data_IF_246518753431
#
_entry.id   IF_246518753431
#
_cell.length_a   1.000
_cell.length_b   1.000
_cell.length_c   1.000
_cell.angle_alpha   90.00
_cell.angle_beta   90.00
_cell.angle_gamma   90.00
#
_symmetry.space_group_name_H-M   'P 1'
#
loop_
_entity.id
_entity.type
_entity.pdbx_description
1 polymer ?
#
# COMPACT_ATOMS: atom_id res chain seq x y z
N UNK A 1 -15.09 -17.86 16.48
CA UNK A 1 -14.77 -16.92 15.19
C UNK A 1 -14.84 -15.46 15.85
N UNK A 2 -14.08 -14.26 15.17
CA UNK A 2 -14.31 -12.94 15.64
C UNK A 2 -15.83 -11.95 14.90
N UNK A 3 -16.25 -11.70 15.07
CA UNK A 3 -17.43 -10.91 15.06
C UNK A 3 -17.17 -9.63 14.54
N UNK A 4 -17.38 -9.02 13.09
CA UNK A 4 -17.44 -7.59 13.15
C UNK A 4 -18.50 -7.14 12.27
N UNK A 5 -18.43 -5.76 12.91
CA UNK A 5 -19.50 -4.86 12.08
C UNK A 5 -18.88 -3.68 11.23
N UNK A 6 -19.89 -3.59 10.15
CA UNK A 6 -18.98 -2.94 9.11
C UNK A 6 -19.57 -1.37 9.79
N UNK A 7 -18.21 0.07 9.54
CA UNK A 7 -19.41 1.08 9.96
C UNK A 7 -18.22 2.10 8.85
N UNK A 8 -19.25 2.79 8.37
CA UNK A 8 -18.49 3.69 7.23
C UNK A 8 -19.87 3.96 6.28
N UNK A 9 -19.62 4.89 5.27
CA UNK A 9 -18.45 5.09 4.98
C UNK A 9 -17.90 6.23 5.77
N UNK A 10 -16.34 6.20 5.70
CA UNK A 10 -16.07 7.55 5.88
C UNK A 10 -15.08 8.39 5.13
N UNK A 11 -15.96 9.70 4.42
CA UNK A 11 -15.38 9.82 2.68
C UNK A 11 -14.53 11.06 2.74
N UNK A 12 -13.56 11.29 2.44
CA UNK A 12 -12.25 12.02 2.01
C UNK A 12 -12.31 12.94 0.89
N UNK A 13 -12.51 13.80 0.53
CA UNK A 13 -12.22 14.61 -0.55
C UNK A 13 -10.41 14.82 -0.24
N UNK A 14 -10.27 14.00 -1.64
CA UNK A 14 -8.79 13.72 -2.32
C UNK A 14 -8.27 14.78 -3.49
N UNK A 15 -7.35 15.68 -3.11
CA UNK A 15 -6.88 16.32 -3.89
C UNK A 15 -5.11 16.28 -4.11
N UNK A 16 -4.80 16.05 -5.78
CA UNK A 16 -3.69 15.66 -6.11
C UNK A 16 -2.68 16.39 -6.94
N UNK A 17 -1.85 16.91 -6.25
CA UNK A 17 -0.85 18.31 -7.14
C UNK A 17 0.60 17.82 -7.35
N UNK A 18 1.33 17.65 -8.26
CA UNK A 18 2.44 17.09 -8.62
C UNK A 18 3.41 18.77 -8.41
N UNK A 19 3.92 18.43 -7.64
CA UNK A 19 4.92 19.53 -6.72
C UNK A 19 6.92 19.10 -7.16
N UNK A 20 7.57 20.39 -6.86
CA UNK A 20 9.36 20.31 -7.41
C UNK A 20 9.34 19.71 -8.08
N UNK A 21 8.42 20.16 -9.81
CA UNK A 21 8.71 19.52 -10.73
C UNK A 21 10.13 20.17 -11.54
N UNK A 22 10.91 18.80 -12.19
CA UNK A 22 12.01 19.37 -12.96
C UNK A 22 11.92 18.47 -14.01
N UNK A 23 12.46 19.00 -15.05
CA UNK A 23 12.64 18.37 -16.66
C UNK A 23 13.92 17.75 -16.65
N UNK A 24 14.18 16.73 -16.82
CA UNK A 24 15.36 15.93 -17.20
C UNK A 24 15.56 16.12 -18.82
N UNK A 25 17.17 16.03 -19.34
CA UNK A 25 17.32 15.88 -20.41
C UNK A 25 16.92 14.83 -21.66
N UNK A 26 16.93 13.74 -20.76
CA UNK A 26 16.36 13.23 -21.42
C UNK A 26 14.78 12.23 -21.63
N UNK A 27 14.35 13.62 -21.80
CA UNK A 27 12.74 13.68 -22.17
C UNK A 27 11.87 12.90 -21.20
N UNK A 28 12.12 13.29 -19.92
CA UNK A 28 11.43 12.63 -18.09
C UNK A 28 11.49 14.39 -17.74
N UNK A 29 10.39 13.87 -16.67
CA UNK A 29 10.03 14.83 -15.78
C UNK A 29 9.82 13.94 -14.29
N UNK A 30 10.80 14.61 -13.18
CA UNK A 30 10.61 14.25 -12.42
C UNK A 30 10.24 15.09 -11.33
N UNK A 31 9.06 14.44 -10.32
CA UNK A 31 8.32 15.08 -9.51
C UNK A 31 8.00 14.34 -8.21
N UNK A 32 7.73 15.59 -7.18
CA UNK A 32 7.09 14.99 -5.77
C UNK A 32 5.58 14.96 -6.03
N UNK A 33 4.96 14.20 -5.27
CA UNK A 33 3.39 13.57 -5.70
C UNK A 33 2.80 14.48 -3.58
N UNK A 34 1.94 15.63 -3.88
CA UNK A 34 1.37 16.12 -3.02
C UNK A 34 -0.17 15.68 -3.17
N UNK A 35 -0.58 14.83 -1.85
CA UNK A 35 -2.01 14.62 -1.75
C UNK A 35 -2.13 15.06 -0.10
N UNK A 36 -3.68 15.56 -0.46
CA UNK A 36 -4.35 16.23 0.75
C UNK A 36 -5.53 15.18 0.84
N UNK A 37 -5.76 14.71 2.01
CA UNK A 37 -7.21 14.63 2.02
C UNK A 37 -8.08 15.79 3.10
N UNK A 38 -9.15 16.24 2.85
CA UNK A 38 -10.26 16.47 3.60
C UNK A 38 -11.71 15.67 4.07
N UNK A 39 -11.56 15.64 5.17
CA UNK A 39 -12.79 14.74 5.39
C UNK A 39 -13.90 15.40 5.16
N UNK A 40 -15.11 14.58 4.70
CA UNK A 40 -16.29 15.40 4.09
C UNK A 40 -17.27 14.69 5.85
N UNK A 41 -18.17 15.24 6.31
CA UNK A 41 -18.98 14.96 6.95
C UNK A 41 -20.52 14.71 6.23
N UNK A 42 -20.99 15.35 5.62
CA UNK A 42 -22.19 15.62 4.53
C UNK A 42 -22.39 14.37 4.19
N UNK A 43 -20.89 13.35 3.45
CA UNK A 43 -20.96 12.07 2.72
C UNK A 43 -20.66 11.02 3.68
N UNK A 44 -20.42 11.12 5.00
CA UNK A 44 -19.93 10.10 6.02
C UNK A 44 -20.94 9.51 7.13
N UNK A 45 -20.96 8.49 6.93
CA UNK A 45 -22.10 7.77 8.08
C UNK A 45 -21.77 7.84 9.25
N UNK A 46 -20.74 8.66 10.12
CA UNK A 46 -20.03 8.92 10.80
C UNK A 46 -18.93 9.93 11.19
N UNK A 47 -18.20 9.85 12.26
CA UNK A 47 -17.46 11.03 12.87
C UNK A 47 -16.05 10.47 12.38
N UNK A 48 -15.00 11.22 12.50
CA UNK A 48 -13.52 11.04 12.63
C UNK A 48 -13.55 10.32 14.28
N UNK A 49 -14.03 10.92 15.07
CA UNK A 49 -14.38 10.88 16.57
C UNK A 49 -14.62 9.53 16.89
N UNK A 50 -15.45 8.70 15.43
CA UNK A 50 -16.11 7.27 16.33
C UNK A 50 -14.83 6.59 16.89
N UNK A 51 -15.09 6.02 17.74
CA UNK A 51 -14.40 4.70 18.16
C UNK A 51 -14.48 3.06 17.59
N UNK A 52 -13.20 2.62 17.27
CA UNK A 52 -13.21 1.30 16.73
C UNK A 52 -12.35 0.52 17.64
N UNK A 53 -12.75 -0.68 17.76
CA UNK A 53 -11.78 -1.70 18.47
C UNK A 53 -10.95 -2.26 16.98
N UNK A 54 -9.67 -2.17 17.14
CA UNK A 54 -9.13 -2.62 16.22
C UNK A 54 -7.76 -3.41 16.89
N UNK A 55 -7.43 -4.96 15.96
CA UNK A 55 -6.09 -5.10 16.12
C UNK A 55 -4.97 -4.77 16.42
N UNK A 56 -4.00 -4.64 17.66
CA UNK A 56 -3.07 -3.77 17.85
C UNK A 56 -1.89 -4.40 17.17
N UNK A 57 -1.81 -3.48 15.70
CA UNK A 57 -0.54 -3.50 14.40
C UNK A 57 0.45 -2.97 14.99
N UNK A 58 1.07 -1.71 15.67
CA UNK A 58 1.89 -2.08 16.57
C UNK A 58 2.73 -3.34 17.37
N UNK A 59 1.97 -4.09 18.42
CA UNK A 59 2.49 -5.19 18.95
C UNK A 59 2.59 -5.79 17.72
N UNK A 60 1.57 -6.37 16.87
CA UNK A 60 1.65 -7.61 15.89
C UNK A 60 3.21 -7.62 15.17
N UNK A 61 3.89 -6.54 14.57
CA UNK A 61 4.58 -5.95 13.97
C UNK A 61 5.98 -6.73 15.00
N UNK A 62 6.18 -5.86 16.14
CA UNK A 62 7.21 -6.05 16.75
C UNK A 62 7.06 -7.58 17.47
N UNK A 63 5.83 -7.95 17.61
CA UNK A 63 6.07 -10.09 17.60
C UNK A 63 6.50 -10.58 16.28
N UNK A 64 5.84 -10.10 15.80
CA UNK A 64 6.31 -10.80 14.54
C UNK A 64 7.67 -10.38 14.14
N UNK A 65 8.73 -9.44 14.57
CA UNK A 65 10.33 -9.46 14.03
C UNK A 65 10.91 -9.98 14.79
N UNK A 66 10.25 -9.76 16.20
CA UNK A 66 10.99 -10.73 17.59
C UNK A 66 10.56 -12.62 17.27
N UNK A 67 10.03 -13.14 16.35
CA UNK A 67 9.94 -14.27 16.32
C UNK A 67 11.37 -15.07 16.46
N UNK A 68 11.83 -14.39 15.60
CA UNK A 68 13.60 -15.46 15.39
C UNK A 68 14.43 -14.65 16.06
N UNK A 69 14.45 -13.76 17.32
CA UNK A 69 15.19 -13.35 17.89
C UNK A 69 15.75 -14.92 18.98
N UNK A 70 16.81 -14.48 19.79
CA UNK A 70 17.43 -14.90 20.37
C UNK A 70 16.30 -14.93 21.46
N UNK A 71 15.79 -16.54 22.75
CA UNK A 71 14.83 -17.00 23.39
C UNK A 71 14.37 -15.59 25.08
N UNK A 72 16.23 -15.38 25.48
CA UNK A 72 16.36 -14.35 26.51
C UNK A 72 15.62 -12.76 25.50
N UNK A 73 15.50 -12.30 24.50
CA UNK A 73 15.30 -11.17 24.17
C UNK A 73 13.69 -11.56 23.82
N UNK A 74 13.11 -12.54 23.69
CA UNK A 74 11.82 -12.60 23.17
C UNK A 74 10.92 -12.60 24.76
N UNK A 75 11.70 -13.48 25.65
CA UNK A 75 11.06 -13.22 26.69
C UNK A 75 11.49 -11.94 27.74
N UNK A 76 12.09 -11.25 27.38
CA UNK A 76 12.28 -9.65 27.58
C UNK A 76 11.19 -8.77 27.07
N UNK A 77 10.94 -8.68 25.94
CA UNK A 77 10.19 -8.24 25.26
C UNK A 77 8.42 -8.85 25.40
N UNK A 78 8.20 -9.84 25.95
CA UNK A 78 7.07 -10.30 26.47
C UNK A 78 6.98 -9.41 27.94
N UNK A 79 7.96 -9.79 28.91
CA UNK A 79 7.78 -8.82 30.05
C UNK A 79 7.55 -7.18 29.87
N UNK A 80 8.05 -6.80 29.10
CA UNK A 80 8.01 -5.74 28.34
C UNK A 80 6.54 -5.26 27.96
N UNK A 81 6.25 -5.80 27.56
CA UNK A 81 4.53 -5.99 26.75
C UNK A 81 3.57 -5.99 28.27
N UNK A 82 3.78 -6.76 29.17
CA UNK A 82 3.34 -6.72 30.42
C UNK A 82 3.05 -5.66 31.20
N UNK A 83 4.61 -5.50 31.43
CA UNK A 83 4.99 -4.33 32.17
C UNK A 83 3.79 -2.75 31.63
N UNK A 84 3.74 -2.70 30.54
CA UNK A 84 3.39 -1.79 29.71
C UNK A 84 1.85 -1.58 29.57
N UNK A 85 1.26 -3.01 29.53
CA UNK A 85 -0.12 -3.15 29.49
C UNK A 85 -0.68 -3.61 28.41
N UNK A 86 0.22 -3.85 27.57
CA UNK A 86 0.21 -4.09 25.88
C UNK A 86 -1.25 -4.92 26.24
N UNK A 87 -2.50 -4.27 24.94
CA UNK A 87 -3.32 -5.33 25.03
C UNK A 87 -3.41 -5.65 23.26
N UNK A 88 -3.57 -7.16 22.91
CA UNK A 88 -3.50 -7.83 21.47
C UNK A 88 -4.99 -6.66 20.73
N UNK A 89 -5.58 -6.16 21.04
CA UNK A 89 -6.61 -4.34 20.81
C UNK A 89 -6.50 -3.69 21.67
N UNK A 90 -6.76 -2.32 20.45
CA UNK A 90 -6.95 -1.09 21.06
C UNK A 90 -8.39 -0.34 20.31
N UNK A 91 -8.97 0.25 21.55
CA UNK A 91 -9.94 1.19 21.37
C UNK A 91 -9.24 2.67 20.97
N UNK A 92 -9.54 2.88 19.42
CA UNK A 92 -8.95 4.53 19.20
C UNK A 92 -10.23 5.17 18.07
N UNK A 93 -9.67 6.03 17.76
CA UNK A 93 -11.16 7.00 17.06
C UNK A 93 -10.39 6.04 15.15
N UNK A 94 -11.15 6.32 14.63
CA UNK A 94 -11.44 6.08 13.28
C UNK A 94 -10.02 7.21 12.44
N UNK A 95 -9.94 8.54 13.00
CA UNK A 95 -9.50 9.61 12.78
C UNK A 95 -7.66 9.23 13.32
N UNK A 96 -7.59 9.17 14.45
CA UNK A 96 -6.69 8.10 14.98
C UNK A 96 -5.74 6.74 14.18
N UNK A 97 -6.85 5.53 13.96
CA UNK A 97 -6.69 4.87 13.49
C UNK A 97 -6.20 5.13 11.77
N UNK A 98 -6.29 6.22 11.14
CA UNK A 98 -6.15 6.49 9.83
C UNK A 98 -4.99 7.36 9.65
N UNK A 99 -4.80 8.36 10.71
CA UNK A 99 -3.56 9.31 10.51
C UNK A 99 -2.91 8.98 11.42
N UNK A 100 -3.12 8.64 12.73
CA UNK A 100 -1.57 8.67 13.41
C UNK A 100 -2.45 8.55 15.09
N UNK A 101 -2.08 7.23 15.74
CA UNK A 101 -1.68 7.36 17.28
C UNK A 101 -0.31 7.41 18.49
N UNK A 102 -0.50 7.58 19.15
CA UNK A 102 0.88 6.87 19.64
C UNK A 102 0.99 6.02 20.16
N UNK A 103 1.69 4.99 20.17
CA UNK A 103 1.62 3.60 21.04
C UNK A 103 2.91 3.57 21.66
N UNK A 104 2.91 3.16 22.58
CA UNK A 104 3.52 2.83 23.59
C UNK A 104 5.10 2.16 23.67
N UNK A 105 4.86 0.91 22.13
CA UNK A 105 5.79 0.25 21.74
C UNK A 105 7.05 1.05 21.09
N UNK A 106 5.77 2.01 20.29
CA UNK A 106 6.30 2.69 19.19
C UNK A 106 7.35 4.30 20.00
N UNK A 107 6.99 4.38 21.20
CA UNK A 107 7.75 5.41 22.34
C UNK A 107 9.06 4.79 22.46
N UNK A 108 8.68 3.72 23.44
CA UNK A 108 9.69 3.03 23.94
C UNK A 108 11.56 2.43 22.02
N UNK A 109 10.56 2.04 21.49
CA UNK A 109 11.74 1.72 20.04
C UNK A 109 12.58 2.99 19.83
N UNK A 110 11.82 4.01 19.72
CA UNK A 110 12.61 5.47 19.83
C UNK A 110 13.28 5.72 20.67
N UNK A 111 13.45 5.24 22.02
CA UNK A 111 14.08 5.77 23.27
C UNK A 111 15.50 4.47 23.17
N UNK A 112 15.23 3.82 22.80
CA UNK A 112 16.55 2.24 23.21
C UNK A 112 17.01 1.79 21.60
N UNK A 113 16.49 2.24 20.72
CA UNK A 113 17.25 2.10 19.07
C UNK A 113 18.37 3.31 18.88
N UNK A 114 19.17 2.61 18.04
CA UNK A 114 20.49 3.30 17.54
C UNK A 114 19.71 3.95 16.77
N UNK A 115 19.62 5.11 16.10
CA UNK A 115 19.42 6.31 15.20
C UNK A 115 19.59 5.82 14.05
N UNK A 116 20.19 4.89 13.55
CA UNK A 116 20.09 3.96 12.15
C UNK A 116 19.22 3.08 12.03
N UNK A 117 18.42 2.41 13.33
CA UNK A 117 17.86 1.71 13.22
C UNK A 117 16.19 2.14 13.68
N UNK A 118 16.18 3.42 14.12
CA UNK A 118 14.81 4.01 14.23
C UNK A 118 14.04 3.98 13.09
N UNK A 119 12.44 3.64 13.39
CA UNK A 119 11.44 3.34 12.47
C UNK A 119 11.22 4.99 11.94
N UNK A 120 11.12 5.20 10.91
CA UNK A 120 10.37 6.61 10.71
C UNK A 120 9.58 7.45 10.85
N UNK A 121 8.48 6.28 11.74
CA UNK A 121 7.48 6.99 12.05
C UNK A 121 7.57 7.10 13.33
N UNK A 122 6.60 8.22 13.60
CA UNK A 122 6.38 8.65 15.04
C UNK A 122 5.53 8.42 15.69
N UNK A 123 4.18 8.25 15.21
CA UNK A 123 3.23 7.37 15.51
C UNK A 123 2.23 6.39 14.79
N UNK A 124 1.83 5.37 14.69
CA UNK A 124 0.91 4.68 14.06
C UNK A 124 -0.33 4.77 13.41
N UNK A 125 -0.43 4.91 11.98
CA UNK A 125 -1.81 5.36 11.31
C UNK A 125 -1.82 4.57 9.85
N UNK A 126 -2.88 4.09 9.67
CA UNK A 126 -2.75 3.06 8.26
C UNK A 126 -2.09 3.85 7.07
N UNK A 127 -2.79 5.52 7.19
CA UNK A 127 -2.44 6.77 6.23
C UNK A 127 -1.28 7.30 6.78
N UNK A 128 -1.00 7.14 8.03
CA UNK A 128 0.45 7.99 8.45
C UNK A 128 1.49 8.80 7.23
N UNK A 129 1.30 9.99 7.32
CA UNK A 129 2.33 10.79 6.70
C UNK A 129 1.83 11.22 5.46
N UNK A 130 0.81 10.39 4.82
CA UNK A 130 0.34 10.61 3.05
C UNK A 130 -0.47 11.55 2.53
N UNK A 131 -1.00 12.93 4.25
CA UNK A 131 -1.89 13.87 4.16
C UNK A 131 -0.53 14.75 3.85
N UNK A 132 0.30 14.84 2.71
CA UNK A 132 1.45 15.79 2.95
C UNK A 132 1.82 15.50 1.10
N UNK A 133 3.31 16.38 0.93
CA UNK A 133 4.17 16.34 0.42
C UNK A 133 4.91 14.62 0.32
N UNK A 134 4.59 13.89 -0.24
CA UNK A 134 5.47 12.79 -0.61
C UNK A 134 6.80 12.98 -0.89
N UNK A 135 8.18 12.17 0.15
CA UNK A 135 9.21 12.50 0.19
C UNK A 135 10.20 11.91 -1.08
N UNK A 136 9.19 10.56 -1.42
CA UNK A 136 9.58 9.99 -2.70
C UNK A 136 9.79 10.97 -4.26
N UNK A 137 10.71 10.41 -4.94
CA UNK A 137 10.58 11.57 -6.03
C UNK A 137 10.12 10.35 -7.72
N UNK A 138 9.46 10.95 -8.14
CA UNK A 138 8.84 9.68 -9.02
C UNK A 138 9.27 10.52 -10.33
N UNK A 139 9.78 9.84 -11.41
CA UNK A 139 10.37 9.86 -12.82
C UNK A 139 9.05 9.14 -13.67
N UNK A 140 8.71 10.25 -14.71
CA UNK A 140 8.38 9.37 -15.50
C UNK A 140 8.47 10.22 -17.33
N UNK A 141 8.11 9.61 -18.27
CA UNK A 141 8.13 9.56 -19.39
C UNK A 141 7.71 10.47 -19.94
N UNK A 142 7.79 11.58 -20.53
CA UNK A 142 6.87 12.64 -21.05
C UNK A 142 6.26 12.69 -22.29
N UNK A 143 6.93 11.29 -22.90
CA UNK A 143 6.01 11.01 -24.16
C UNK A 143 6.59 11.72 -25.70
N UNK A 144 7.40 13.05 -25.51
CA UNK A 144 8.12 13.64 -26.08
C UNK A 144 8.79 12.99 -27.52
N UNK A 145 9.26 11.81 -27.15
CA UNK A 145 10.28 11.04 -28.45
C UNK A 145 8.95 9.81 -28.34
N UNK A 146 8.93 9.39 -27.58
CA UNK A 146 7.77 8.34 -27.84
C UNK A 146 6.66 8.05 -27.49
N UNK A 147 5.18 8.93 -27.60
CA UNK A 147 4.01 8.95 -27.23
C UNK A 147 3.62 7.40 -26.45
N UNK A 148 4.07 6.01 -26.63
CA UNK A 148 3.68 4.87 -25.72
C UNK A 148 4.36 5.05 -24.74
N UNK A 149 5.60 5.77 -24.15
CA UNK A 149 6.04 5.92 -23.03
C UNK A 149 5.37 7.24 -22.30
N UNK A 150 4.44 7.91 -23.03
CA UNK A 150 3.54 8.86 -21.96
C UNK A 150 2.90 8.51 -20.66
N UNK A 151 3.56 9.46 -19.65
CA UNK A 151 3.15 8.99 -18.34
C UNK A 151 3.92 7.52 -17.57
N UNK A 152 4.92 6.57 -18.08
CA UNK A 152 5.09 5.78 -17.47
C UNK A 152 6.27 6.38 -16.65
N UNK A 153 6.51 5.44 -15.64
CA UNK A 153 7.29 5.33 -14.55
C UNK A 153 8.75 5.33 -14.91
N UNK A 154 9.72 5.81 -15.19
CA UNK A 154 11.14 5.22 -15.37
C UNK A 154 11.68 4.74 -14.36
N UNK A 155 11.70 6.09 -12.97
CA UNK A 155 12.17 5.73 -11.70
C UNK A 155 11.39 6.24 -10.59
N UNK A 156 11.54 5.38 -9.65
CA UNK A 156 11.00 5.58 -8.33
C UNK A 156 12.52 5.77 -7.34
N UNK A 157 12.36 6.65 -6.74
CA UNK A 157 13.63 7.62 -5.97
C UNK A 157 14.89 7.32 -6.33
N UNK A 158 15.03 7.49 -7.73
CA UNK A 158 16.37 6.98 -8.53
C UNK A 158 17.08 5.64 -8.79
N UNK A 159 15.48 5.12 -8.64
CA UNK A 159 15.89 3.77 -8.86
C UNK A 159 15.15 2.68 -9.92
N UNK A 160 15.73 2.19 -11.04
CA UNK A 160 14.26 1.81 -12.02
C UNK A 160 13.73 0.41 -11.98
N UNK A 161 14.51 0.02 -10.72
CA UNK A 161 13.97 -1.50 -10.33
C UNK A 161 13.96 -1.28 -9.07
N UNK A 162 12.93 -1.82 -8.32
CA UNK A 162 12.39 -2.18 -6.82
C UNK A 162 12.67 -3.51 -6.52
N UNK A 163 13.58 -3.45 -5.33
CA UNK A 163 14.20 -4.69 -4.65
C UNK A 163 13.59 -5.08 -3.39
N UNK A 164 12.29 -5.32 -2.91
CA UNK A 164 11.43 -5.78 -2.56
C UNK A 164 11.02 -7.25 -2.76
N UNK A 165 10.97 -7.82 -3.74
CA UNK A 165 10.43 -8.77 -4.53
C UNK A 165 12.22 -9.55 -5.13
N UNK A 166 11.76 -11.17 -5.10
CA UNK A 166 12.86 -11.96 -5.51
C UNK A 166 12.92 -11.78 -7.28
N UNK A 167 12.23 -11.91 -7.91
CA UNK A 167 12.69 -11.63 -8.97
C UNK A 167 12.13 -10.35 -9.68
N UNK A 168 13.10 -10.11 -10.71
CA UNK A 168 13.25 -8.37 -11.56
C UNK A 168 12.09 -8.23 -11.91
N UNK A 169 11.43 -9.08 -12.60
CA UNK A 169 10.12 -9.35 -13.25
C UNK A 169 8.95 -8.69 -11.98
N UNK A 170 8.95 -9.15 -11.06
CA UNK A 170 8.31 -8.16 -10.03
C UNK A 170 8.75 -7.20 -9.81
N UNK A 171 9.58 -6.93 -9.43
CA UNK A 171 10.27 -5.43 -9.15
C UNK A 171 10.09 -4.28 -9.94
N UNK A 172 9.63 -4.37 -11.13
CA UNK A 172 9.44 -3.27 -12.50
C UNK A 172 8.73 -2.67 -12.21
N UNK A 173 9.11 -1.28 -12.91
CA UNK A 173 8.12 0.23 -12.72
C UNK A 173 7.66 0.60 -14.12
N UNK A 174 7.43 -0.42 -15.04
CA UNK A 174 6.65 -0.05 -16.39
C UNK A 174 5.47 -0.35 -16.11
N UNK A 175 4.49 0.87 -15.75
CA UNK A 175 3.36 1.12 -15.76
C UNK A 175 3.25 3.00 -15.41
N UNK A 176 2.04 3.05 -15.11
CA UNK A 176 1.74 4.68 -14.49
C UNK A 176 1.06 4.75 -13.48
N UNK A 177 1.00 5.78 -12.48
CA UNK A 177 0.48 6.27 -11.31
C UNK A 177 -1.16 5.61 -11.70
N UNK A 178 -1.50 5.69 -12.64
CA UNK A 178 -2.85 5.32 -12.91
C UNK A 178 -3.64 6.61 -12.57
N UNK A 179 -3.39 7.63 -12.67
CA UNK A 179 -4.05 8.94 -13.06
C UNK A 179 -4.11 9.49 -14.77
N UNK A 180 -2.87 9.08 -15.57
CA UNK A 180 -2.56 8.84 -17.17
C UNK A 180 -2.34 7.45 -17.01
N UNK A 181 -2.83 7.72 -18.77
CA UNK A 181 -1.76 6.22 -19.64
C UNK A 181 -1.60 6.47 -20.99
N UNK A 182 -0.61 6.14 -21.60
CA UNK A 182 -0.76 6.03 -23.20
C UNK A 182 -1.62 6.16 -24.43
N UNK A 183 -1.92 6.84 -25.17
CA UNK A 183 -2.95 7.04 -25.88
C UNK A 183 -2.85 5.94 -26.91
N UNK A 184 -4.30 5.92 -27.27
CA UNK A 184 -4.44 4.24 -28.56
C UNK A 184 -4.65 3.29 -27.87
N UNK A 185 -5.10 3.20 -26.51
CA UNK A 185 -5.94 2.29 -26.00
C UNK A 185 -6.51 1.16 -27.09
N UNK A 186 -6.69 -0.17 -26.54
CA UNK A 186 -7.37 -0.72 -27.29
C UNK A 186 -7.97 -2.00 -26.41
N UNK A 187 -9.15 -2.51 -26.89
CA UNK A 187 -9.41 -3.95 -26.12
C UNK A 187 -8.29 -4.84 -25.58
N UNK A 188 -7.52 -5.28 -26.46
CA UNK A 188 -6.89 -6.04 -26.30
C UNK A 188 -5.09 -5.45 -25.54
N UNK A 189 -5.25 -4.22 -24.85
CA UNK A 189 -4.02 -3.52 -24.41
C UNK A 189 -4.48 -4.07 -22.93
N UNK A 190 -3.15 -4.19 -22.37
CA UNK A 190 -3.42 -4.41 -20.55
C UNK A 190 -2.75 -3.43 -20.17
N UNK A 191 -3.46 -2.49 -19.15
CA UNK A 191 -2.28 -1.44 -18.47
C UNK A 191 -2.38 -1.89 -17.58
N UNK A 192 -0.77 -1.14 -17.33
CA UNK A 192 -0.56 -1.22 -15.94
C UNK A 192 -0.26 -0.40 -14.68
N UNK A 193 -0.69 -0.44 -13.71
CA UNK A 193 -0.58 0.32 -12.58
C UNK A 193 0.39 0.38 -11.26
N UNK A 194 1.36 1.28 -10.94
CA UNK A 194 2.11 0.95 -10.02
C UNK A 194 1.71 1.89 -8.99
N UNK A 195 1.14 0.64 -8.02
CA UNK A 195 0.69 1.20 -6.51
C UNK A 195 1.69 1.07 -5.29
N UNK A 196 2.34 2.20 -4.55
CA UNK A 196 3.46 2.39 -3.41
C UNK A 196 2.98 1.64 -2.90
N UNK A 197 1.77 1.76 -2.29
CA UNK A 197 1.45 0.52 -0.91
C UNK A 197 1.10 -1.25 -1.33
N UNK A 198 1.60 -1.40 -2.66
CA UNK A 198 1.05 -2.59 -3.10
C UNK A 198 2.70 -2.87 -3.48
N UNK A 199 3.52 -1.89 -3.86
CA UNK A 199 4.78 -2.01 -4.17
C UNK A 199 5.24 -2.82 -5.38
N UNK A 200 4.19 -2.74 -5.95
CA UNK A 200 4.33 -3.83 -7.46
C UNK A 200 3.53 -2.85 -8.41
N UNK A 201 2.82 -3.39 -9.79
CA UNK A 201 2.73 -3.28 -10.84
C UNK A 201 1.11 -4.40 -10.36
N UNK A 202 -0.03 -3.43 -10.84
CA UNK A 202 -1.35 -4.08 -10.89
C UNK A 202 -1.63 -3.93 -12.33
N UNK A 203 -1.65 -4.86 -13.18
CA UNK A 203 -2.04 -5.53 -14.58
C UNK A 203 -3.51 -5.01 -14.33
N UNK A 204 -4.57 -4.60 -15.80
CA UNK A 204 -5.75 -4.51 -15.23
C UNK A 204 -6.16 -4.93 -17.00
N UNK A 205 -7.26 -5.21 -17.01
CA UNK A 205 -7.53 -6.08 -18.68
C UNK A 205 -9.29 -5.02 -18.43
N UNK A 206 -9.35 -5.06 -19.86
CA UNK A 206 -10.32 -4.74 -20.95
C UNK A 206 -11.48 -5.81 -19.70
N UNK A 207 -12.51 -4.78 -19.63
CA UNK A 207 -14.07 -5.95 -19.08
C UNK A 207 -14.73 -4.99 -19.96
N UNK A 208 -15.56 -4.31 -20.46
CA UNK A 208 -16.54 -3.79 -21.23
C UNK A 208 -16.77 -2.42 -21.77
N UNK A 209 -17.05 -2.27 -22.69
CA UNK A 209 -17.50 -0.47 -23.21
C UNK A 209 -18.27 0.10 -22.20
N UNK A 210 -18.53 1.19 -21.90
CA UNK A 210 -19.06 2.15 -20.91
C UNK A 210 -19.22 3.63 -21.65
N UNK A 211 -20.40 4.17 -21.67
CA UNK A 211 -20.50 5.79 -21.92
C UNK A 211 -20.77 6.33 -20.37
N UNK A 212 -19.97 7.46 -20.27
CA UNK A 212 -19.63 8.37 -19.00
C UNK A 212 -20.62 9.66 -19.06
N UNK A 213 -20.76 10.29 -18.22
CA UNK A 213 -21.66 11.50 -18.45
C UNK A 213 -21.35 12.42 -19.61
N UNK A 214 -21.71 12.93 -19.98
CA UNK A 214 -21.46 13.89 -21.65
C UNK A 214 -21.44 13.17 -22.82
N UNK A 215 -21.55 11.66 -22.85
CA UNK A 215 -21.97 11.04 -23.91
C UNK A 215 -20.67 10.84 -24.52
N UNK A 216 -19.77 10.46 -23.73
CA UNK A 216 -17.89 10.32 -24.04
C UNK A 216 -17.89 8.62 -23.83
N UNK A 217 -17.44 7.44 -25.10
CA UNK A 217 -17.47 6.38 -24.88
C UNK A 217 -16.00 6.10 -24.44
N UNK A 218 -16.00 5.26 -23.57
CA UNK A 218 -14.50 5.00 -22.72
C UNK A 218 -14.62 3.42 -22.20
N UNK A 219 -13.29 2.32 -22.53
CA UNK A 219 -13.37 1.07 -21.82
C UNK A 219 -12.88 1.25 -20.82
N UNK A 220 -13.95 -0.19 -19.75
CA UNK A 220 -13.69 -0.07 -18.56
C UNK A 220 -12.89 -0.90 -18.68
N UNK A 221 -11.59 -0.99 -17.63
CA UNK A 221 -10.42 -2.09 -17.31
C UNK A 221 -10.49 -2.36 -15.82
N UNK A 222 -10.61 -3.64 -15.49
CA UNK A 222 -10.75 -4.28 -13.84
C UNK A 222 -9.25 -5.13 -14.08
N UNK A 223 -9.26 -5.29 -12.88
CA UNK A 223 -8.68 -6.25 -12.54
C UNK A 223 -9.14 -7.69 -12.30
N UNK A 224 -7.76 -8.43 -13.45
CA UNK A 224 -8.56 -10.41 -13.90
C UNK A 224 -8.55 -11.03 -12.79
N UNK A 225 -9.86 -11.67 -12.64
CA UNK A 225 -9.95 -12.90 -11.39
C UNK A 225 -8.90 -13.78 -11.45
N UNK A 226 -8.10 -13.90 -10.37
CA UNK A 226 -6.69 -14.52 -10.34
C UNK A 226 -4.99 -14.00 -11.13
N UNK A 227 -5.70 -12.01 -11.03
CA UNK A 227 -4.72 -11.57 -11.25
C UNK A 227 -3.45 -11.88 -10.23
N UNK A 228 -2.42 -11.78 -10.96
CA UNK A 228 -0.77 -12.56 -9.83
C UNK A 228 -0.60 -11.36 -8.45
N UNK A 229 -1.62 -10.77 -7.88
CA UNK A 229 -1.37 -9.78 -7.08
C UNK A 229 -2.21 -10.58 -5.98
N UNK A 230 -3.07 -11.92 -5.86
CA UNK A 230 -3.26 -12.82 -5.25
C UNK A 230 -3.46 -13.98 -5.42
N UNK A 231 -2.86 -15.23 -3.99
CA UNK A 231 -2.60 -16.24 -4.39
C UNK A 231 -3.38 -17.41 -5.28
N UNK A 232 -2.83 -17.87 -6.32
CA UNK A 232 -3.19 -19.01 -7.52
C UNK A 232 -2.32 -19.66 -7.85
N UNK A 233 -2.55 -20.36 -8.58
CA UNK A 233 -1.97 -21.72 -8.95
C UNK A 233 -0.79 -21.54 -10.40
N UNK A 234 -0.27 -20.17 -10.40
CA UNK A 234 0.19 -19.95 -11.64
C UNK A 234 1.81 -20.36 -11.16
N UNK A 235 3.14 -20.45 -11.66
CA UNK A 235 4.08 -20.48 -11.81
C UNK A 235 5.49 -19.67 -11.37
N UNK A 236 4.59 -18.51 -11.86
CA UNK A 236 4.94 -17.15 -11.49
C UNK A 236 5.35 -16.89 -10.49
N UNK A 237 4.37 -17.37 -9.40
CA UNK A 237 3.71 -16.60 -7.84
C UNK A 237 4.91 -17.10 -7.04
N UNK A 238 5.99 -18.45 -7.44
CA UNK A 238 6.86 -18.60 -6.53
C UNK A 238 8.24 -17.68 -6.52
N UNK A 239 7.95 -16.59 -7.42
CA UNK A 239 9.13 -15.84 -7.56
C UNK A 239 8.72 -14.19 -6.86
N UNK A 240 6.83 -14.49 -6.35
CA UNK A 240 6.92 -13.24 -5.19
C UNK A 240 7.55 -13.16 -3.67
N UNK A 241 8.22 -14.09 -3.18
CA UNK A 241 8.56 -15.33 -1.98
C UNK A 241 9.60 -14.69 -1.42
N UNK A 242 9.85 -13.53 -0.67
CA UNK A 242 11.14 -13.47 0.05
C UNK A 242 11.55 -14.13 1.08
N UNK A 243 11.17 -15.19 1.09
CA UNK A 243 11.44 -15.84 1.53
C UNK A 243 10.66 -17.41 2.11
N UNK A 244 10.31 -18.18 1.42
CA UNK A 244 10.14 -20.00 1.20
C UNK A 244 8.29 -19.82 1.90
N UNK A 245 7.44 -20.93 1.72
CA UNK A 245 6.42 -21.28 1.92
C UNK A 245 6.11 -21.10 3.48
N UNK A 246 4.55 -21.17 3.67
CA UNK A 246 3.63 -21.42 3.26
C UNK A 246 3.07 -20.01 2.83
N UNK A 247 2.54 -19.85 1.02
CA UNK A 247 2.14 -18.66 0.33
C UNK A 247 1.45 -17.95 1.10
N UNK A 248 0.76 -16.75 0.84
CA UNK A 248 -0.44 -16.12 1.65
C UNK A 248 -1.04 -17.05 0.87
N UNK A 249 -2.37 -17.33 1.51
CA UNK A 249 -3.39 -18.11 0.44
C UNK A 249 -4.25 -17.29 -0.10
N UNK A 250 -4.93 -17.83 -1.25
CA UNK A 250 -5.25 -17.37 -2.40
C UNK A 250 -6.32 -16.69 -2.18
N UNK A 251 -6.25 -15.09 -2.64
CA UNK A 251 -7.03 -13.97 -2.33
C UNK A 251 -5.82 -13.15 -1.81
N UNK A 252 -4.77 -13.11 -0.96
CA UNK A 252 -4.11 -12.42 -0.13
C UNK A 252 -3.04 -12.42 -0.55
N UNK A 253 -2.36 -10.43 -0.23
CA UNK A 253 -1.34 -10.66 -0.95
C UNK A 253 -0.61 -10.17 0.55
N UNK A 254 0.55 -10.15 0.64
CA UNK A 254 1.29 -10.37 1.48
C UNK A 254 2.58 -8.84 1.25
N UNK A 255 2.68 -7.93 1.67
CA UNK A 255 3.33 -6.38 1.47
C UNK A 255 4.24 -6.30 2.57
N UNK A 256 4.80 -7.43 3.80
CA UNK A 256 5.46 -7.20 4.76
C UNK A 256 6.72 -6.18 4.64
N UNK A 257 7.56 -7.47 3.05
CA UNK A 257 8.78 -6.53 2.78
C UNK A 257 8.57 -5.09 2.32
N UNK A 258 7.74 -4.12 2.27
CA UNK A 258 7.78 -2.97 1.90
C UNK A 258 6.97 -2.35 2.73
N UNK A 259 6.32 -2.76 3.78
CA UNK A 259 5.42 -2.67 4.89
C UNK A 259 6.46 -2.63 6.37
N UNK A 260 7.83 -2.10 6.12
CA UNK A 260 8.66 -2.20 7.49
C UNK A 260 9.00 -3.98 8.27
N UNK A 261 8.24 -4.68 7.15
CA UNK A 261 8.67 -6.49 7.86
C UNK A 261 7.07 -6.45 8.51
N UNK A 262 6.33 -5.37 8.99
CA UNK A 262 4.74 -5.51 9.80
C UNK A 262 4.46 -6.77 8.52
N UNK A 263 3.48 -7.68 9.81
CA UNK A 263 2.96 -8.75 9.04
C UNK A 263 1.02 -8.27 8.28
N UNK A 264 1.42 -7.33 7.33
CA UNK A 264 0.26 -6.77 6.77
C UNK A 264 0.01 -7.61 5.96
N UNK A 265 -1.37 -8.37 5.09
CA UNK A 265 -1.87 -8.94 4.19
C UNK A 265 -3.04 -8.05 3.48
N UNK A 266 -2.89 -7.79 2.32
CA UNK A 266 -4.30 -7.38 1.96
C UNK A 266 -4.94 -7.76 0.92
N UNK A 267 -6.16 -7.67 1.11
CA UNK A 267 -7.09 -8.19 0.04
C UNK A 267 -8.18 -7.88 -0.91
N UNK A 268 -9.40 -7.73 -1.23
CA UNK A 268 -10.34 -7.04 -1.90
C UNK A 268 -11.45 -6.92 -0.95
N UNK A 269 -12.25 -6.12 -0.53
CA UNK A 269 -13.02 -6.01 0.56
C UNK A 269 -14.20 -7.05 0.46
N UNK A 270 -14.21 -7.53 2.28
CA UNK A 270 -14.73 -8.72 2.68
C UNK A 270 -13.98 -10.25 1.81
N UNK A 271 -12.46 -10.32 1.68
CA UNK A 271 -12.01 -11.26 1.11
C UNK A 271 -12.78 -12.21 -0.89
N UNK A 272 -13.39 -10.93 -1.59
CA UNK A 272 -13.91 -10.52 -2.57
C UNK A 272 -12.74 -11.58 -3.55
N UNK A 273 -13.07 -13.00 -4.19
CA UNK A 273 -12.05 -13.33 -4.83
C UNK A 273 -10.48 -14.29 -3.85
N UNK A 274 -11.14 -14.16 -2.81
CA UNK A 274 -10.50 -15.02 -1.90
C UNK A 274 -10.73 -16.45 -1.51
N UNK A 275 -10.24 -17.14 -1.29
CA UNK A 275 -10.59 -18.73 -0.37
C UNK A 275 -11.33 -18.60 0.71
N UNK A 276 -12.61 -19.54 0.30
CA UNK A 276 -13.57 -19.75 0.97
C UNK A 276 -13.57 -19.95 2.81
N UNK A 277 -12.09 -20.41 2.90
CA UNK A 277 -11.87 -20.61 4.22
C UNK A 277 -11.22 -19.33 5.31
N UNK A 278 -11.28 -18.19 4.45
CA UNK A 278 -11.65 -17.07 5.36
C UNK A 278 -12.96 -16.41 5.72
#
# INVERSE_FOLDING_TARGET
KPNFVEMGPYVYVQTWEKVNIKGNPNGTISYNQKRVYIFNEDLSGGLEDDVVIVPNIPMLSATSESKHAARFLRLAMASIMDILKIKPFVEVSVGQLLWGYEDPLLKLAKDVFPKEQKLPCEEFGLMYGKNSTSKDTVTVWTGVDDITQYGIIDKYNGRSLQTHWLSEQCNRLNGTDGSIFPPRITKNSTLHVYEKDLCRLLPLSFEKEVTVRGGVKGYRFTTVPGCVCFGGQEPEQYVLLPAGPPCAPHGLFNVSLCQYDSPILLSFPHFYLADQSY
#
